data_IF_832309189454
#
_entry.id   IF_832309189454
#
_cell.length_a   1.000
_cell.length_b   1.000
_cell.length_c   1.000
_cell.angle_alpha   90.00
_cell.angle_beta   90.00
_cell.angle_gamma   90.00
#
_symmetry.space_group_name_H-M   'P 1'
#
loop_
_entity.id
_entity.type
_entity.pdbx_description
1 polymer ?
#
# COMPACT_ATOMS: atom_id res chain seq x y z
N UNK A 1 33.55 23.78 53.21
CA UNK A 1 32.69 23.38 52.74
C UNK A 1 32.07 21.80 52.99
N UNK A 2 31.12 21.52 53.82
CA UNK A 2 30.15 21.44 54.14
C UNK A 2 29.35 20.10 53.68
N UNK A 3 29.20 19.11 54.43
CA UNK A 3 28.10 18.04 54.23
C UNK A 3 27.52 17.00 53.01
N UNK A 4 27.10 16.08 53.41
CA UNK A 4 26.44 15.25 54.77
C UNK A 4 25.56 14.66 54.45
N UNK A 5 24.72 13.44 54.08
CA UNK A 5 23.27 12.57 54.04
C UNK A 5 22.40 12.98 53.00
N UNK A 6 22.65 11.66 51.89
CA UNK A 6 21.26 11.03 52.65
C UNK A 6 19.85 10.86 52.78
N UNK A 7 18.96 10.28 51.95
CA UNK A 7 17.50 9.82 52.13
C UNK A 7 16.91 10.96 51.00
N UNK A 8 15.53 10.76 50.66
CA UNK A 8 14.29 9.59 50.60
C UNK A 8 13.72 9.19 49.74
N UNK A 9 12.56 8.34 49.41
CA UNK A 9 11.52 8.20 48.84
C UNK A 9 10.73 9.36 48.83
N UNK A 10 9.59 9.37 48.01
CA UNK A 10 8.14 9.05 47.68
C UNK A 10 7.34 8.53 46.63
N UNK A 11 6.70 7.78 46.88
CA UNK A 11 5.63 7.25 45.85
C UNK A 11 4.38 8.17 45.77
N UNK A 12 3.97 8.18 44.64
CA UNK A 12 2.58 9.14 44.14
C UNK A 12 1.97 8.70 43.02
N UNK A 13 0.80 7.30 43.20
CA UNK A 13 -0.39 7.61 43.37
C UNK A 13 -1.32 8.08 41.64
N UNK A 14 -1.27 6.50 41.58
CA UNK A 14 -2.35 6.72 40.39
C UNK A 14 -3.64 6.83 40.73
N UNK A 15 -4.25 8.39 40.26
CA UNK A 15 -5.64 8.50 40.19
C UNK A 15 -6.37 7.81 38.75
N UNK A 16 -6.73 6.51 39.17
CA UNK A 16 -7.90 5.76 38.77
C UNK A 16 -9.15 6.76 38.88
N UNK A 17 -9.80 7.97 38.85
CA UNK A 17 -11.08 8.23 38.74
C UNK A 17 -11.45 7.19 37.97
N UNK A 18 -12.92 6.28 38.95
CA UNK A 18 -13.97 5.97 38.44
C UNK A 18 -15.12 6.92 38.66
N UNK A 19 -15.32 7.43 37.79
CA UNK A 19 -17.49 7.92 37.74
C UNK A 19 -17.90 7.31 36.76
N UNK A 20 -18.65 6.63 36.85
CA UNK A 20 -20.13 6.15 36.67
C UNK A 20 -20.95 7.37 36.32
N UNK A 21 -21.17 8.05 34.53
CA UNK A 21 -21.99 9.04 34.89
C UNK A 21 -22.03 8.95 32.76
N UNK A 22 -23.53 8.64 32.49
CA UNK A 22 -23.90 8.63 31.74
C UNK A 22 -24.52 9.88 30.93
N UNK A 23 -23.77 10.53 29.62
CA UNK A 23 -23.25 11.74 28.81
C UNK A 23 -22.43 11.10 27.77
N UNK A 24 -23.40 11.54 26.39
CA UNK A 24 -22.32 11.76 25.25
C UNK A 24 -21.28 12.72 25.18
N UNK A 25 -19.99 12.02 24.54
CA UNK A 25 -19.03 12.83 24.09
C UNK A 25 -18.46 12.09 23.20
N UNK A 26 -18.09 12.36 22.20
CA UNK A 26 -17.60 11.70 20.71
C UNK A 26 -16.07 11.03 21.42
N UNK A 27 -15.83 10.22 20.67
CA UNK A 27 -14.36 9.55 20.60
C UNK A 27 -13.87 9.27 19.30
N UNK A 28 -13.32 10.46 19.19
CA UNK A 28 -12.20 9.90 18.30
C UNK A 28 -12.60 9.55 16.81
N UNK A 29 -13.03 10.16 15.58
CA UNK A 29 -12.30 10.54 14.34
C UNK A 29 -10.76 11.52 14.58
N UNK A 30 -9.87 10.21 14.29
CA UNK A 30 -7.97 10.57 13.94
C UNK A 30 -7.75 9.14 13.40
N UNK A 31 -8.51 8.55 13.10
CA UNK A 31 -7.92 7.34 11.84
C UNK A 31 -8.61 7.46 10.78
N UNK A 32 -9.61 8.61 10.13
CA UNK A 32 -10.31 8.58 9.32
C UNK A 32 -9.92 9.43 8.53
N UNK A 33 -9.00 10.64 8.98
CA UNK A 33 -8.53 11.54 8.21
C UNK A 33 -7.49 11.88 7.44
N UNK A 34 -6.59 10.58 7.93
CA UNK A 34 -5.31 10.40 6.84
C UNK A 34 -4.80 9.79 6.18
N UNK A 35 -6.02 8.25 6.36
CA UNK A 35 -6.16 7.62 4.97
C UNK A 35 -7.10 8.48 4.17
N UNK A 36 -8.42 9.37 3.96
CA UNK A 36 -8.45 10.55 3.20
C UNK A 36 -8.07 11.34 2.16
N UNK A 37 -6.98 12.03 3.16
CA UNK A 37 -5.74 13.20 2.39
C UNK A 37 -4.95 12.00 1.53
N UNK A 38 -4.58 11.21 1.69
CA UNK A 38 -3.51 10.08 0.80
C UNK A 38 -4.24 9.81 -0.18
N UNK A 39 -5.50 9.36 -0.78
CA UNK A 39 -6.19 9.04 -1.53
C UNK A 39 -6.93 10.37 -2.32
N UNK A 40 -6.30 11.51 -1.75
CA UNK A 40 -7.11 12.54 -2.65
C UNK A 40 -5.90 12.97 -3.87
N UNK A 41 -4.59 12.71 -3.33
CA UNK A 41 -3.20 12.59 -3.76
C UNK A 41 -2.40 11.84 -5.48
N UNK A 42 -3.41 10.60 -5.16
CA UNK A 42 -2.63 9.46 -6.08
C UNK A 42 -3.17 9.41 -7.10
N UNK A 43 -2.72 8.92 -8.06
CA UNK A 43 -4.00 8.76 -10.00
C UNK A 43 -4.53 7.52 -9.71
N UNK A 44 -4.51 6.86 -8.41
CA UNK A 44 -5.11 5.35 -8.01
C UNK A 44 -5.46 5.33 -6.82
N UNK A 45 -6.26 4.70 -6.67
CA UNK A 45 -6.44 4.26 -4.64
C UNK A 45 -6.63 2.55 -4.57
N UNK A 46 -6.62 2.68 -3.24
CA UNK A 46 -6.87 0.94 -3.31
C UNK A 46 -8.07 0.17 -4.02
N UNK A 47 -7.77 -1.26 -4.68
CA UNK A 47 -8.56 -1.93 -5.08
C UNK A 47 -8.32 -2.91 -5.96
N UNK A 48 -8.86 -3.49 -6.97
CA UNK A 48 -8.79 -4.73 -7.57
C UNK A 48 -8.30 -4.10 -9.07
N UNK A 49 -7.86 -4.38 -10.06
CA UNK A 49 -7.56 -3.27 -11.37
C UNK A 49 -7.48 -4.28 -12.21
N UNK A 50 -7.63 -4.30 -13.33
CA UNK A 50 -7.48 -4.87 -15.15
C UNK A 50 -6.21 -5.04 -15.18
N UNK A 51 -5.42 -5.51 -15.26
CA UNK A 51 -3.84 -5.63 -16.74
C UNK A 51 -4.14 -5.94 -17.65
N UNK A 52 -4.24 -4.99 -18.74
CA UNK A 52 -3.97 -5.42 -20.02
C UNK A 52 -2.85 -5.81 -20.78
N UNK A 53 -1.80 -5.78 -20.11
CA UNK A 53 -1.05 -5.98 -20.76
C UNK A 53 0.73 -5.92 -19.74
N UNK A 54 1.49 -6.90 -20.06
CA UNK A 54 3.05 -7.15 -19.30
C UNK A 54 4.20 -7.21 -20.37
N UNK A 55 5.66 -5.81 -20.25
CA UNK A 55 6.43 -6.25 -21.10
C UNK A 55 7.74 -6.65 -19.89
N UNK A 56 8.71 -7.37 -20.04
CA UNK A 56 9.58 -8.11 -19.45
C UNK A 56 10.98 -6.67 -20.12
N UNK A 57 11.15 -5.74 -19.05
CA UNK A 57 12.26 -4.71 -19.62
C UNK A 57 13.43 -4.73 -20.70
N UNK A 58 13.78 -6.16 -20.40
CA UNK A 58 15.09 -6.97 -20.67
C UNK A 58 14.89 -7.45 -22.26
N UNK A 59 13.47 -7.82 -22.26
CA UNK A 59 13.18 -8.94 -23.35
C UNK A 59 12.51 -7.74 -24.69
N UNK A 60 11.83 -6.77 -24.43
CA UNK A 60 11.90 -6.02 -25.42
C UNK A 60 10.03 -6.20 -26.07
N UNK A 61 9.72 -7.26 -25.94
CA UNK A 61 8.32 -8.42 -26.52
C UNK A 61 7.11 -7.73 -25.43
N UNK A 62 6.23 -6.89 -25.28
CA UNK A 62 5.00 -6.72 -25.21
C UNK A 62 4.37 -7.64 -25.24
N UNK A 63 3.70 -8.33 -24.63
CA UNK A 63 2.48 -9.44 -24.14
C UNK A 63 1.46 -8.96 -23.94
N UNK A 64 0.51 -8.89 -24.84
CA UNK A 64 -1.45 -8.34 -24.88
C UNK A 64 -2.40 -9.40 -24.71
N UNK A 65 -1.82 -10.70 -24.84
CA UNK A 65 -2.18 -12.51 -24.06
C UNK A 65 -2.68 -12.65 -22.84
N UNK A 66 -3.16 -11.32 -22.01
CA UNK A 66 -2.80 -11.39 -20.82
C UNK A 66 -4.71 -11.12 -19.98
N UNK A 67 -4.73 -12.24 -19.24
CA UNK A 67 -5.80 -11.43 -18.45
C UNK A 67 -4.95 -11.21 -16.98
N UNK A 68 -4.74 -10.36 -16.88
CA UNK A 68 -3.91 -10.03 -16.07
C UNK A 68 -5.09 -9.41 -14.48
N UNK A 69 -4.88 -9.40 -12.93
CA UNK A 69 -5.16 -8.88 -12.51
C UNK A 69 -4.27 -8.06 -11.69
N UNK A 70 -4.74 -6.90 -10.99
CA UNK A 70 -3.86 -6.28 -9.63
C UNK A 70 -4.38 -6.20 -8.50
N UNK A 71 -4.08 -6.26 -7.56
CA UNK A 71 -4.68 -6.11 -6.38
C UNK A 71 -3.74 -4.91 -5.96
N UNK A 72 -4.27 -3.82 -5.44
CA UNK A 72 -3.37 -2.63 -4.85
C UNK A 72 -3.62 -1.94 -3.44
N UNK A 73 -3.33 -2.30 -2.43
CA UNK A 73 -3.24 -1.95 -1.11
C UNK A 73 -2.41 -0.83 -0.71
N UNK A 74 -3.08 0.60 -0.57
CA UNK A 74 -2.56 1.87 -0.57
C UNK A 74 -2.59 2.46 0.88
N UNK A 75 -2.31 2.21 1.63
CA UNK A 75 -2.43 2.33 3.42
C UNK A 75 -0.65 2.76 3.90
N UNK A 76 -0.72 3.20 4.32
CA UNK A 76 0.68 3.91 5.33
C UNK A 76 1.09 2.42 5.87
N UNK A 77 0.26 1.89 6.93
CA UNK A 77 0.66 1.00 7.62
C UNK A 77 0.55 -1.05 7.14
N UNK A 78 -0.13 -0.89 6.11
CA UNK A 78 -0.50 -1.83 5.20
C UNK A 78 -0.42 -1.80 3.84
N UNK A 79 1.04 -1.91 2.50
CA UNK A 79 0.92 -1.48 1.83
C UNK A 79 1.39 -2.83 0.78
N UNK A 80 1.03 -2.76 -0.12
CA UNK A 80 1.57 -4.02 -1.18
C UNK A 80 0.30 -4.25 -2.64
N UNK A 81 1.45 -4.21 -3.41
CA UNK A 81 0.77 -4.72 -4.47
C UNK A 81 0.99 -6.25 -4.76
N UNK A 82 -0.35 -7.01 -5.54
CA UNK A 82 -0.11 -8.31 -6.20
C UNK A 82 -1.10 -8.29 -7.52
N UNK A 83 0.19 -9.14 -8.61
CA UNK A 83 -0.36 -9.15 -9.53
C UNK A 83 -0.19 -10.71 -10.13
N UNK A 84 -1.29 -10.59 -10.57
CA UNK A 84 -1.44 -12.11 -11.21
C UNK A 84 -2.56 -12.38 -12.29
N UNK A 85 -1.81 -13.50 -12.90
CA UNK A 85 -2.82 -14.24 -14.07
C UNK A 85 -4.17 -14.32 -13.88
N UNK A 86 -5.46 -14.60 -14.42
CA UNK A 86 -6.61 -14.65 -13.42
C UNK A 86 -7.32 -16.02 -14.29
N UNK A 87 -5.88 -16.48 -15.50
CA UNK A 87 -6.03 -17.67 -16.39
C UNK A 87 -4.47 -18.36 -16.14
N UNK A 88 -4.25 -19.00 -16.89
CA UNK A 88 -3.05 -19.80 -16.66
C UNK A 88 -2.49 -20.05 -18.30
N UNK A 89 -2.06 -19.07 -18.59
CA UNK A 89 -1.47 -18.95 -20.49
C UNK A 89 0.08 -18.64 -20.05
N UNK A 90 0.14 -17.79 -19.47
CA UNK A 90 1.36 -16.94 -18.96
C UNK A 90 2.26 -17.12 -17.55
N UNK A 91 1.34 -17.63 -16.89
CA UNK A 91 1.75 -18.22 -15.68
C UNK A 91 2.25 -16.72 -14.57
N UNK A 92 1.35 -15.39 -14.92
CA UNK A 92 2.39 -14.39 -15.03
C UNK A 92 2.05 -14.13 -13.18
N UNK A 93 2.93 -13.92 -12.36
CA UNK A 93 3.15 -13.00 -10.62
C UNK A 93 3.92 -12.63 -10.74
N UNK A 94 4.06 -11.32 -9.92
CA UNK A 94 4.56 -10.55 -9.18
C UNK A 94 4.00 -9.98 -7.92
N UNK A 95 5.04 -9.38 -7.00
CA UNK A 95 4.48 -9.21 -5.52
C UNK A 95 5.33 -7.97 -5.10
N UNK A 96 4.85 -6.98 -4.60
CA UNK A 96 5.99 -6.21 -4.02
C UNK A 96 5.13 -5.49 -2.73
N UNK A 97 5.57 -5.91 -1.54
CA UNK A 97 4.96 -5.24 0.00
C UNK A 97 6.13 -4.11 -0.29
N UNK A 98 5.21 -3.17 0.23
CA UNK A 98 5.57 -1.48 0.21
C UNK A 98 6.05 -1.11 1.65
N UNK A 99 7.53 -1.16 1.55
CA UNK A 99 7.81 -0.37 3.05
C UNK A 99 7.75 1.61 2.83
N UNK A 100 7.42 2.03 1.71
CA UNK A 100 6.88 3.00 1.80
C UNK A 100 5.98 3.70 0.55
N UNK A 101 5.20 4.09 0.57
CA UNK A 101 3.99 4.20 -0.26
C UNK A 101 4.23 5.41 -1.45
N UNK A 102 3.41 5.31 -2.58
CA UNK A 102 3.51 6.70 -3.87
C UNK A 102 4.11 7.63 -3.52
N UNK A 103 4.95 8.60 -3.98
CA UNK A 103 4.71 9.82 -3.43
C UNK A 103 5.34 10.56 -5.38
N UNK A 104 4.83 11.67 -5.68
CA UNK A 104 4.78 12.38 -6.63
C UNK A 104 6.06 12.71 -7.04
N UNK A 105 6.76 12.54 -8.15
CA UNK A 105 8.24 13.15 -8.88
C UNK A 105 8.14 13.17 -10.20
N UNK A 106 7.91 14.52 -10.46
CA UNK A 106 7.63 15.10 -11.80
C UNK A 106 6.48 14.16 -12.52
N UNK A 107 6.37 13.51 -13.38
CA UNK A 107 5.04 13.41 -13.66
C UNK A 107 4.82 12.27 -13.52
N UNK A 108 5.92 11.21 -12.62
CA UNK A 108 5.72 9.90 -12.12
C UNK A 108 5.09 10.00 -10.53
N UNK A 109 5.25 8.79 -10.28
CA UNK A 109 4.91 8.10 -9.20
C UNK A 109 5.59 7.20 -8.29
N UNK A 110 6.52 7.35 -6.87
CA UNK A 110 7.49 6.76 -6.82
C UNK A 110 7.60 5.55 -5.10
N UNK A 111 7.30 4.31 -5.51
CA UNK A 111 7.06 3.82 -3.98
C UNK A 111 8.43 3.16 -3.51
N UNK A 112 8.64 2.55 -3.12
CA UNK A 112 9.81 1.58 -2.65
C UNK A 112 9.09 0.56 -1.82
N UNK A 113 9.42 -0.88 -2.52
CA UNK A 113 9.21 -2.26 -1.66
C UNK A 113 10.06 -2.60 -0.25
N UNK A 114 9.91 -3.58 0.16
CA UNK A 114 10.79 -4.09 1.07
C UNK A 114 12.03 -4.42 1.21
N UNK A 115 12.80 -4.46 -0.10
CA UNK A 115 13.78 -4.90 -0.39
C UNK A 115 14.42 -3.79 -0.95
N UNK A 116 14.23 -2.58 -0.69
CA UNK A 116 14.57 -0.99 -1.15
C UNK A 116 14.33 -0.76 -2.83
N UNK A 117 13.69 -1.79 -3.50
CA UNK A 117 13.50 -1.69 -5.11
C UNK A 117 12.65 -0.36 -5.25
N UNK A 118 12.77 0.46 -6.03
CA UNK A 118 12.20 1.54 -6.93
C UNK A 118 10.77 0.48 -7.46
N UNK A 119 9.32 1.17 -6.93
CA UNK A 119 8.12 0.50 -7.55
C UNK A 119 7.54 1.80 -8.62
N UNK A 120 7.32 1.85 -9.67
CA UNK A 120 7.05 3.45 -10.34
C UNK A 120 5.52 2.88 -10.74
N UNK A 121 4.78 3.90 -10.64
CA UNK A 121 3.69 4.37 -11.35
C UNK A 121 3.69 5.74 -12.35
N UNK A 122 3.33 5.27 -13.82
CA UNK A 122 3.35 6.63 -14.58
C UNK A 122 2.27 6.41 -15.19
N UNK A 123 1.50 7.34 -14.51
CA UNK A 123 0.44 8.12 -15.31
C UNK A 123 0.49 7.64 -16.98
N UNK A 124 -0.94 7.42 -17.52
CA UNK A 124 -0.33 6.94 -18.73
C UNK A 124 -1.60 7.91 -19.54
N UNK A 125 -2.22 7.88 -20.72
CA UNK A 125 -2.84 8.69 -21.34
C UNK A 125 -3.93 7.74 -21.69
N UNK A 126 -5.16 8.17 -21.68
CA UNK A 126 -6.62 7.66 -22.51
C UNK A 126 -7.00 6.30 -21.02
N UNK A 127 -6.62 6.62 -20.01
CA UNK A 127 -7.41 5.80 -18.40
C UNK A 127 -6.23 4.27 -18.86
N UNK A 128 -5.38 4.61 -19.43
CA UNK A 128 -4.50 3.61 -19.19
C UNK A 128 -2.95 3.92 -18.59
N UNK A 129 -2.89 2.94 -17.04
CA UNK A 129 -1.65 3.91 -16.70
C UNK A 129 -0.90 2.54 -16.38
N UNK A 130 0.94 2.77 -16.14
CA UNK A 130 1.82 1.38 -16.08
C UNK A 130 2.51 1.32 -15.15
N UNK A 131 2.34 0.42 -14.19
CA UNK A 131 3.20 0.58 -13.04
C UNK A 131 4.56 -0.95 -13.60
N UNK A 132 5.94 -0.53 -12.64
CA UNK A 132 6.73 -1.19 -13.11
C UNK A 132 7.49 -1.44 -11.64
N UNK A 133 6.96 -2.97 -11.63
CA UNK A 133 7.40 -4.04 -10.63
C UNK A 133 8.50 -4.70 -10.76
N UNK A 134 8.47 -5.70 -9.86
CA UNK A 134 9.83 -6.77 -9.94
C UNK A 134 9.19 -8.14 -9.97
N UNK A 135 9.43 -9.49 -10.99
CA UNK A 135 9.43 -10.35 -10.75
C UNK A 135 10.51 -11.30 -10.84
N UNK A 136 11.14 -11.62 -9.25
CA UNK A 136 12.24 -11.76 -9.16
C UNK A 136 13.17 -10.61 -9.26
N UNK A 137 14.20 -10.91 -9.42
CA UNK A 137 14.65 -10.00 -9.96
C UNK A 137 14.21 -8.76 -11.46
N UNK A 138 13.53 -9.41 -11.42
CA UNK A 138 13.44 -8.62 -13.49
C UNK A 138 12.93 -7.79 -13.40
N UNK A 139 12.94 -6.59 -13.43
CA UNK A 139 11.44 -5.18 -13.76
C UNK A 139 10.96 -5.13 -14.94
N UNK A 140 9.86 -5.37 -14.64
CA UNK A 140 8.42 -5.53 -15.23
C UNK A 140 7.55 -4.38 -15.60
N UNK A 141 7.52 -4.15 -16.87
CA UNK A 141 6.42 -2.95 -17.20
C UNK A 141 5.21 -3.79 -17.10
N UNK A 142 3.63 -3.00 -16.58
CA UNK A 142 2.14 -3.71 -16.44
C UNK A 142 1.23 -2.21 -16.68
N UNK A 143 1.26 -2.47 -17.71
CA UNK A 143 -0.06 -2.00 -17.51
C UNK A 143 -1.45 -1.79 -17.56
N UNK A 144 -2.39 -0.85 -17.12
CA UNK A 144 -3.30 -1.93 -16.11
C UNK A 144 -4.54 -0.42 -16.38
N UNK A 145 -5.95 -0.55 -16.52
CA UNK A 145 -6.75 0.09 -16.63
C UNK A 145 -7.37 1.00 -15.09
N UNK A 146 -7.15 2.56 -15.79
CA UNK A 146 -7.16 3.21 -14.68
C UNK A 146 -8.15 3.03 -13.83
N UNK A 147 -9.51 2.85 -14.07
CA UNK A 147 -10.80 2.28 -13.32
C UNK A 147 -10.72 0.99 -12.68
N UNK A 148 -10.83 1.12 -11.64
CA UNK A 148 -10.72 -0.15 -10.79
C UNK A 148 -11.79 -0.82 -11.10
N UNK A 149 -11.83 -2.57 -10.99
CA UNK A 149 -13.15 -3.43 -11.18
C UNK A 149 -13.67 -3.45 -9.90
N UNK A 150 -13.15 -3.65 -8.81
CA UNK A 150 -13.93 -3.21 -8.01
C UNK A 150 -13.29 -2.23 -6.78
N UNK A 151 -14.19 -1.02 -5.87
CA UNK A 151 -13.33 -0.46 -5.06
C UNK A 151 -13.55 -0.72 -3.37
N UNK A 152 -12.28 -1.76 -3.16
CA UNK A 152 -11.92 -2.06 -2.15
C UNK A 152 -11.36 -1.30 -1.26
N UNK A 153 -11.78 -1.42 0.57
CA UNK A 153 -10.93 -0.67 1.24
C UNK A 153 -9.57 -1.14 1.22
N UNK A 154 -8.84 -0.16 1.56
CA UNK A 154 -6.88 -0.99 1.67
C UNK A 154 -6.96 -1.97 2.66
N UNK A 155 -7.56 -2.17 3.49
CA UNK A 155 -7.52 -3.34 4.74
C UNK A 155 -8.32 -4.08 3.94
N UNK A 156 -9.31 -4.48 3.24
CA UNK A 156 -10.08 -5.16 2.23
C UNK A 156 -8.67 -5.87 1.34
N UNK A 157 -8.24 -5.17 0.31
CA UNK A 157 -7.48 -5.67 -0.69
C UNK A 157 -5.88 -5.71 0.00
N UNK A 158 -5.52 -5.74 1.16
CA UNK A 158 -4.36 -6.30 2.00
C UNK A 158 -4.81 -7.49 2.14
N UNK A 159 -6.06 -7.95 2.81
CA UNK A 159 -6.41 -9.09 2.96
C UNK A 159 -6.35 -10.44 2.44
N UNK A 160 -6.58 -9.73 1.15
CA UNK A 160 -6.27 -10.36 -0.39
C UNK A 160 -5.29 -10.48 -0.64
N UNK A 161 -4.40 -9.82 -0.50
CA UNK A 161 -2.70 -9.80 -0.83
C UNK A 161 -2.30 -10.61 0.05
N UNK A 162 -2.60 -10.46 1.06
CA UNK A 162 -1.79 -11.84 2.49
C UNK A 162 -2.00 -13.22 2.32
N UNK A 163 -2.94 -13.09 1.92
CA UNK A 163 -3.59 -14.17 1.93
C UNK A 163 -3.42 -15.27 0.30
N UNK A 164 -2.38 -14.16 -0.82
CA UNK A 164 -1.98 -14.85 -1.88
C UNK A 164 -0.47 -15.14 -1.52
N UNK A 165 0.08 -14.54 -0.48
CA UNK A 165 1.55 -14.30 0.10
C UNK A 165 1.77 -15.26 1.23
N UNK A 166 0.47 -16.37 1.33
CA UNK A 166 0.84 -17.20 2.99
C UNK A 166 0.68 -18.54 1.79
N UNK A 167 0.08 -18.72 1.00
CA UNK A 167 0.26 -19.70 -0.13
C UNK A 167 1.28 -19.72 -0.88
#
# INVERSE_FOLDING_TARGET
MKKLFMMSALAAAIMLTACSGNGKTGTGDSASQDATVLETTLPVTSGEYRAVSFQDTAAGAVRTRFDGRILMALDPDNAGIYIYENGNRTHFKAKAILSKIFEQKDSIYIASDKDNREITLIPGKENVDTLIVYRGSVPVKVSFETKPMSTLTPTEVWNRISTQLSK
#
